data_IF_473351005076
#
_entry.id   IF_473351005076
#
_cell.length_a   1.000
_cell.length_b   1.000
_cell.length_c   1.000
_cell.angle_alpha   90.00
_cell.angle_beta   90.00
_cell.angle_gamma   90.00
#
_symmetry.space_group_name_H-M   'P 1'
#
loop_
_entity.id
_entity.type
_entity.pdbx_description
1 polymer ?
#
# COMPACT_ATOMS: atom_id res chain seq x y z
N UNK A 1 2.96 4.22 -13.59
CA UNK A 1 2.24 6.17 -12.91
C UNK A 1 3.02 6.57 -12.04
N UNK A 2 3.19 7.86 -12.34
CA UNK A 2 4.08 8.44 -11.18
C UNK A 2 3.50 8.84 -10.07
N UNK A 3 4.14 9.17 -9.23
CA UNK A 3 4.15 9.89 -8.05
C UNK A 3 2.99 10.94 -7.61
N UNK A 4 2.21 11.53 -8.43
CA UNK A 4 1.69 13.09 -8.36
C UNK A 4 0.61 12.64 -7.32
N UNK A 5 -0.18 11.85 -6.72
CA UNK A 5 -1.23 11.44 -6.13
C UNK A 5 -0.74 11.56 -4.81
N UNK A 6 0.03 11.53 -4.53
CA UNK A 6 1.03 11.34 -2.98
C UNK A 6 0.48 13.02 -2.14
N UNK A 7 0.38 13.93 -3.31
CA UNK A 7 0.47 15.54 -2.64
C UNK A 7 -0.55 15.54 -1.84
N UNK A 8 -1.38 14.88 -1.03
CA UNK A 8 -2.38 14.85 -0.02
C UNK A 8 -1.72 15.45 1.32
N UNK A 9 -2.25 15.76 1.90
CA UNK A 9 -1.80 16.43 3.39
C UNK A 9 -1.78 15.19 4.29
N UNK A 10 -1.33 14.21 3.67
CA UNK A 10 -1.17 12.95 4.75
C UNK A 10 -0.09 12.55 5.53
N UNK A 11 0.13 12.07 6.35
CA UNK A 11 0.93 11.72 7.08
C UNK A 11 1.85 10.21 6.10
N UNK A 12 3.58 10.92 6.05
CA UNK A 12 4.14 10.14 5.32
C UNK A 12 4.41 8.44 5.32
N UNK A 13 4.32 8.06 7.00
CA UNK A 13 4.33 6.82 7.56
C UNK A 13 2.73 6.13 6.80
N UNK A 14 2.23 6.85 6.34
CA UNK A 14 1.04 5.66 5.25
C UNK A 14 2.08 4.73 4.47
N UNK A 15 3.34 5.60 3.51
CA UNK A 15 4.02 5.25 2.43
C UNK A 15 4.97 4.20 3.02
N UNK A 16 5.30 3.95 4.36
CA UNK A 16 6.82 3.05 4.61
C UNK A 16 6.76 1.64 4.24
N UNK A 17 5.33 0.85 3.79
CA UNK A 17 5.70 -0.26 2.81
C UNK A 17 5.87 0.24 1.66
N UNK A 18 5.49 1.06 0.58
CA UNK A 18 5.68 1.74 -0.68
C UNK A 18 6.53 2.23 -1.09
N UNK A 19 7.42 2.91 -0.32
CA UNK A 19 8.56 3.63 -0.90
C UNK A 19 9.38 3.48 -0.35
N UNK A 20 10.91 3.13 -1.00
CA UNK A 20 11.95 2.35 -0.07
C UNK A 20 12.67 3.64 0.99
N UNK A 21 13.38 3.56 1.63
CA UNK A 21 13.98 4.38 2.67
C UNK A 21 12.81 5.51 2.69
N UNK A 22 11.84 5.51 2.87
CA UNK A 22 11.47 7.10 3.09
C UNK A 22 11.47 7.51 4.68
N UNK A 23 12.30 6.69 5.59
CA UNK A 23 13.09 7.77 6.36
C UNK A 23 14.17 8.73 6.42
N UNK A 24 14.65 9.02 5.30
CA UNK A 24 15.20 10.10 4.68
C UNK A 24 14.68 11.26 4.61
N UNK A 25 13.33 11.09 4.20
CA UNK A 25 12.23 12.59 4.17
C UNK A 25 11.77 12.99 5.87
N UNK A 26 11.63 12.20 6.36
CA UNK A 26 11.63 12.63 7.71
C UNK A 26 12.18 13.28 8.61
N UNK A 27 14.01 13.45 8.14
CA UNK A 27 14.92 14.39 8.70
C UNK A 27 14.55 15.99 7.94
N UNK A 28 14.80 16.86 9.67
CA UNK A 28 14.26 18.08 9.53
C UNK A 28 15.23 18.91 8.83
N UNK A 29 16.54 18.47 8.25
CA UNK A 29 17.48 19.37 7.64
C UNK A 29 17.22 19.76 6.50
N UNK A 30 15.82 19.86 5.78
CA UNK A 30 15.92 20.67 4.45
C UNK A 30 14.67 22.14 4.90
N UNK A 31 14.85 22.53 4.12
CA UNK A 31 13.43 24.40 3.74
C UNK A 31 12.47 23.57 3.17
N UNK A 32 12.64 22.36 2.56
CA UNK A 32 11.00 21.47 1.93
C UNK A 32 10.50 20.84 3.14
N UNK A 33 9.12 21.25 3.04
CA UNK A 33 8.39 19.99 3.43
C UNK A 33 8.88 18.41 3.28
N UNK A 34 8.65 17.61 4.25
CA UNK A 34 8.74 16.07 3.73
C UNK A 34 8.27 15.85 2.64
N UNK A 35 6.71 16.17 2.47
CA UNK A 35 5.67 15.76 1.19
C UNK A 35 6.42 16.06 -0.03
N UNK A 36 6.68 17.75 0.04
CA UNK A 36 7.48 18.36 -1.04
C UNK A 36 9.30 17.33 -1.37
N UNK A 37 9.81 17.24 -0.60
CA UNK A 37 10.79 16.68 -1.07
C UNK A 37 10.66 15.01 -1.25
N UNK A 38 9.54 14.07 -1.30
CA UNK A 38 9.19 13.30 -1.45
C UNK A 38 8.93 13.47 -3.46
N UNK A 39 7.93 14.39 -3.34
CA UNK A 39 8.02 14.51 -4.92
C UNK A 39 8.90 15.50 -5.81
N UNK A 40 9.97 16.20 -5.39
CA UNK A 40 10.77 16.65 -6.07
C UNK A 40 11.79 15.25 -6.30
N UNK A 41 12.64 14.40 -4.85
CA UNK A 41 13.27 13.78 -5.08
C UNK A 41 12.27 12.35 -6.15
N UNK A 42 11.38 12.11 -6.09
CA UNK A 42 10.14 10.82 -6.63
C UNK A 42 10.81 9.35 -6.62
N UNK A 43 11.46 9.51 -5.51
CA UNK A 43 11.69 8.09 -5.21
C UNK A 43 10.44 6.47 -5.65
N UNK A 44 11.35 5.43 -5.97
CA UNK A 44 10.90 4.29 -6.84
C UNK A 44 9.89 3.60 -5.59
N UNK A 45 8.75 3.24 -6.27
CA UNK A 45 8.34 2.28 -4.79
C UNK A 45 9.19 1.31 -4.84
N UNK A 46 8.73 0.47 -3.92
CA UNK A 46 8.97 -0.94 -3.62
C UNK A 46 8.98 -1.92 -4.65
N UNK A 47 9.38 -3.16 -5.02
CA UNK A 47 9.33 -3.48 -6.06
C UNK A 47 7.63 -4.52 -5.93
N UNK A 48 7.15 -4.65 -5.01
CA UNK A 48 5.77 -4.75 -4.49
C UNK A 48 4.66 -3.91 -4.98
N UNK A 49 4.52 -2.49 -4.53
CA UNK A 49 3.97 -1.81 -4.57
C UNK A 49 4.14 -1.23 -5.99
N UNK A 50 5.32 -1.48 -6.97
CA UNK A 50 5.41 -0.96 -8.46
C UNK A 50 4.72 -2.09 -8.84
N UNK A 51 4.39 -3.10 -8.45
CA UNK A 51 3.24 -4.51 -9.40
C UNK A 51 2.41 -4.55 -9.33
N UNK A 52 1.74 -3.89 -7.96
CA UNK A 52 0.49 -3.89 -7.80
C UNK A 52 -0.16 -2.56 -8.31
N UNK A 53 0.52 -1.40 -8.60
CA UNK A 53 0.17 -0.36 -9.05
C UNK A 53 0.18 -1.06 -11.51
N UNK A 54 1.20 -1.61 -11.50
CA UNK A 54 1.25 -2.26 -12.73
C UNK A 54 0.46 -3.06 -12.85
N UNK A 55 -0.40 -3.89 -12.01
CA UNK A 55 -1.90 -5.15 -12.48
C UNK A 55 -2.96 -3.98 -12.31
N UNK A 56 -2.97 -3.14 -11.58
CA UNK A 56 -4.29 -1.88 -11.44
C UNK A 56 -3.82 -1.15 -12.88
N UNK A 57 -2.89 -0.51 -13.04
CA UNK A 57 -3.16 0.14 -14.88
C UNK A 57 -3.26 -0.57 -15.76
N UNK A 58 -2.75 -2.16 -15.57
CA UNK A 58 -3.00 -2.95 -16.83
C UNK A 58 -4.43 -2.98 -16.82
N UNK A 59 -5.33 -3.76 -15.98
CA UNK A 59 -6.73 -3.91 -15.73
C UNK A 59 -7.56 -2.60 -15.99
N UNK A 60 -7.22 -1.33 -15.58
CA UNK A 60 -8.56 -0.11 -15.57
C UNK A 60 -7.93 0.59 -16.80
N UNK A 61 -6.76 0.67 -17.11
CA UNK A 61 -6.44 1.43 -18.31
C UNK A 61 -6.61 3.09 -18.19
N UNK A 62 -7.56 3.23 -18.96
CA UNK A 62 -7.51 5.16 -19.00
C UNK A 62 -8.89 5.06 -18.00
N UNK A 63 -9.95 4.23 -17.54
CA UNK A 63 -10.71 4.26 -17.32
C UNK A 63 -10.37 4.47 -15.44
N UNK A 64 -8.82 4.66 -14.78
CA UNK A 64 -9.17 4.95 -13.92
C UNK A 64 -9.02 6.81 -13.09
N UNK A 65 -9.03 6.91 -14.75
CA UNK A 65 -9.25 8.53 -14.92
C UNK A 65 -10.88 9.40 -15.25
N UNK A 66 -11.42 8.31 -16.03
CA UNK A 66 -12.65 8.84 -16.80
C UNK A 66 -13.52 8.47 -15.72
N UNK A 67 -13.68 7.32 -15.53
CA UNK A 67 -14.92 7.01 -14.39
C UNK A 67 -14.79 7.24 -12.65
N UNK A 68 -16.05 7.29 -12.19
CA UNK A 68 -16.11 7.50 -10.79
C UNK A 68 -15.63 6.46 -10.03
N UNK A 69 -15.52 4.87 -10.26
CA UNK A 69 -14.65 3.92 -10.19
C UNK A 69 -13.35 3.91 -9.53
N UNK A 70 -13.06 4.33 -11.25
CA UNK A 70 -11.67 4.50 -11.25
C UNK A 70 -11.08 5.87 -10.35
N UNK A 71 -11.87 6.63 -10.17
CA UNK A 71 -11.17 7.99 -9.77
C UNK A 71 -11.33 7.41 -8.06
N UNK A 72 -12.13 6.77 -7.94
CA UNK A 72 -12.24 6.36 -6.26
C UNK A 72 -10.89 5.26 -6.07
N UNK A 73 -10.49 4.41 -6.71
CA UNK A 73 -9.41 3.98 -6.58
C UNK A 73 -7.98 4.68 -7.35
N UNK A 74 -8.14 5.50 -7.36
CA UNK A 74 -6.90 6.76 -7.20
C UNK A 74 -7.04 7.43 -6.21
N UNK A 75 -7.97 7.56 -5.46
CA UNK A 75 -8.45 7.93 -4.51
C UNK A 75 -7.82 7.21 -3.27
N UNK A 76 -8.57 5.69 -3.35
CA UNK A 76 -7.57 4.92 -2.17
C UNK A 76 -6.03 4.68 -2.50
N UNK A 77 -5.94 4.79 -3.29
CA UNK A 77 -3.88 5.05 -3.27
C UNK A 77 -3.42 5.69 -3.09
N UNK A 78 -3.93 6.91 -3.15
CA UNK A 78 -3.33 7.82 -2.56
C UNK A 78 -3.54 8.50 -1.25
N UNK A 79 -4.23 7.94 -0.63
CA UNK A 79 -4.73 7.95 0.83
C UNK A 79 -4.14 6.40 1.53
N UNK A 80 -3.81 5.29 1.15
CA UNK A 80 -3.42 4.79 1.64
C UNK A 80 -1.90 3.79 1.06
N UNK A 81 -1.76 4.47 0.35
CA UNK A 81 -0.44 3.68 -0.68
C UNK A 81 -0.67 2.38 -1.62
N UNK A 82 -0.37 2.11 -2.25
CA UNK A 82 -0.62 0.45 -3.17
C UNK A 82 -0.27 -0.50 -2.08
N UNK A 83 -0.06 -0.95 -1.21
CA UNK A 83 -0.08 -2.07 -0.50
C UNK A 83 -1.62 -1.73 0.33
N UNK A 84 -1.78 -0.70 1.09
CA UNK A 84 -2.69 -0.83 1.93
C UNK A 84 -3.94 -0.32 1.04
N UNK A 85 -4.44 0.41 -0.02
CA UNK A 85 -5.01 0.22 -0.97
C UNK A 85 -5.66 -1.23 -1.39
N UNK A 86 -4.66 -2.17 -1.69
CA UNK A 86 -5.02 -3.75 -1.93
C UNK A 86 -5.45 -4.38 -1.28
N UNK A 87 -4.56 -4.17 0.43
CA UNK A 87 -5.49 -4.67 1.41
C UNK A 87 -7.06 -4.86 1.48
N UNK A 88 -7.16 -3.32 1.19
CA UNK A 88 -8.68 -3.09 1.52
C UNK A 88 -9.77 -3.24 0.06
N UNK A 89 -9.10 -3.56 -1.29
CA UNK A 89 -9.52 -4.34 -2.38
C UNK A 89 -10.01 -5.42 -1.87
N UNK A 90 -8.86 -6.79 -1.39
CA UNK A 90 -8.94 -7.93 -1.09
C UNK A 90 -10.02 -8.20 0.18
N UNK A 91 -10.21 -7.39 0.93
CA UNK A 91 -10.89 -7.39 1.98
C UNK A 91 -12.61 -6.84 1.85
N UNK A 92 -12.50 -6.01 0.94
CA UNK A 92 -13.73 -6.03 0.20
C UNK A 92 -14.58 -7.02 -0.35
N UNK A 93 -13.92 -7.52 -0.95
CA UNK A 93 -14.49 -9.11 -2.45
C UNK A 93 -14.83 -9.81 -1.25
N UNK A 94 -13.75 -10.14 -0.60
CA UNK A 94 -13.52 -11.16 0.85
C UNK A 94 -15.14 -10.90 1.74
N UNK A 95 -15.48 -9.88 2.12
CA UNK A 95 -16.60 -9.45 2.88
C UNK A 95 -17.75 -9.26 1.92
N UNK A 96 -18.07 -9.99 0.61
CA UNK A 96 -18.93 -9.57 -0.43
C UNK A 96 -19.32 -8.44 -0.58
N UNK A 97 -18.66 -7.30 0.11
CA UNK A 97 -18.87 -5.96 -0.02
C UNK A 97 -18.90 -5.38 -1.48
N UNK A 98 -18.19 -5.92 -2.50
CA UNK A 98 -17.92 -5.48 -3.66
C UNK A 98 -18.14 -6.74 -4.92
N UNK A 99 -19.56 -6.18 -5.71
CA UNK A 99 -19.99 -7.12 -6.70
C UNK A 99 -19.34 -6.74 -8.00
N UNK A 100 -18.48 -5.91 -8.11
CA UNK A 100 -18.22 -5.08 -9.81
C UNK A 100 -17.12 -6.23 -9.87
N UNK A 101 -17.28 -6.94 -11.06
CA UNK A 101 -16.16 -7.94 -11.85
C UNK A 101 -14.91 -7.11 -12.11
N UNK A 102 -15.17 -6.05 -12.26
CA UNK A 102 -13.63 -5.70 -12.39
C UNK A 102 -12.66 -5.45 -10.91
N UNK A 103 -13.60 -4.85 -9.76
CA UNK A 103 -13.16 -5.25 -8.22
C UNK A 103 -12.25 -6.82 -8.46
N UNK A 104 -13.59 -7.29 -8.11
CA UNK A 104 -12.87 -9.14 -8.54
C UNK A 104 -11.32 -9.38 -9.24
N UNK A 105 -12.10 -9.12 -10.51
CA UNK A 105 -10.31 -9.22 -11.38
C UNK A 105 -9.26 -8.59 -10.57
N UNK A 106 -9.28 -6.89 -9.69
CA UNK A 106 -8.34 -6.22 -9.68
C UNK A 106 -8.04 -7.24 -8.20
N UNK A 107 -8.53 -7.86 -7.04
CA UNK A 107 -8.35 -8.79 -6.15
C UNK A 107 -7.72 -9.91 -6.66
N UNK A 108 -8.03 -10.57 -7.68
CA UNK A 108 -7.01 -11.67 -8.32
C UNK A 108 -5.93 -11.30 -9.04
N UNK A 109 -5.79 -10.25 -9.66
CA UNK A 109 -4.35 -9.60 -9.52
C UNK A 109 -3.58 -9.18 -8.51
N UNK A 110 -4.55 -8.56 -7.37
CA UNK A 110 -3.55 -8.30 -6.12
C UNK A 110 -3.32 -9.65 -5.55
N UNK A 111 -3.48 -10.85 -5.39
CA UNK A 111 -3.43 -11.86 -4.68
C UNK A 111 -2.31 -12.14 -4.96
N UNK A 112 -2.29 -12.64 -6.99
CA UNK A 112 -1.04 -12.85 -7.78
C UNK A 112 0.22 -11.92 -7.48
N UNK A 113 0.25 -10.81 -6.81
CA UNK A 113 1.20 -10.25 -6.77
C UNK A 113 1.82 -10.63 -5.14
N UNK A 114 0.51 -10.87 -4.29
CA UNK A 114 0.98 -11.38 -2.53
C UNK A 114 1.69 -12.49 -3.00
N UNK A 115 1.48 -13.42 -3.93
CA UNK A 115 1.90 -15.00 -3.80
C UNK A 115 3.36 -14.47 -4.14
N UNK A 116 3.43 -13.76 -5.02
CA UNK A 116 5.00 -13.24 -5.74
C UNK A 116 5.95 -12.78 -4.54
N UNK A 117 5.18 -11.66 -3.70
CA UNK A 117 5.87 -11.08 -2.55
C UNK A 117 5.78 -11.27 -1.34
N UNK A 118 5.21 -12.77 -0.42
CA UNK A 118 4.69 -12.82 0.35
C UNK A 118 5.20 -12.39 1.73
N UNK A 119 6.35 -11.68 1.74
CA UNK A 119 6.66 -10.17 3.08
C UNK A 119 6.46 -9.42 2.74
N UNK A 120 5.33 -8.92 2.29
CA UNK A 120 4.29 -7.67 2.22
C UNK A 120 2.80 -8.06 2.88
N UNK A 121 2.32 -9.47 2.32
CA UNK A 121 1.19 -9.64 2.87
C UNK A 121 1.42 -9.80 4.23
N UNK A 122 2.32 -10.23 4.72
CA UNK A 122 2.38 -10.64 6.05
C UNK A 122 3.11 -9.66 7.07
N UNK A 123 3.33 -8.91 6.80
CA UNK A 123 4.21 -7.85 7.19
C UNK A 123 3.96 -7.27 8.85
N UNK A 124 2.58 -6.49 8.64
CA UNK A 124 1.75 -6.29 9.73
C UNK A 124 1.33 -7.66 11.11
N UNK A 125 0.29 -8.63 10.49
CA UNK A 125 0.84 -9.78 10.79
C UNK A 125 1.94 -10.76 11.66
N UNK A 126 3.16 -10.39 10.74
CA UNK A 126 4.13 -10.99 11.63
C UNK A 126 4.57 -9.84 12.49
N UNK A 127 4.26 -8.33 12.47
CA UNK A 127 5.11 -7.97 13.18
C UNK A 127 4.33 -8.30 14.91
N UNK A 128 2.72 -8.32 14.88
CA UNK A 128 1.91 -8.44 15.74
C UNK A 128 2.28 -10.07 16.17
N UNK A 129 2.79 -10.81 15.80
CA UNK A 129 3.00 -12.12 16.21
C UNK A 129 4.04 -12.20 16.74
N UNK A 130 5.29 -11.47 16.41
CA UNK A 130 6.69 -11.35 17.01
C UNK A 130 6.51 -10.39 18.52
N UNK A 131 5.36 -9.58 18.29
CA UNK A 131 5.18 -8.91 19.37
C UNK A 131 4.42 -9.59 20.87
N UNK A 132 3.54 -10.75 20.31
CA UNK A 132 2.73 -11.68 21.21
C UNK A 132 3.85 -12.58 21.78
N UNK A 133 4.49 -13.33 20.89
CA UNK A 133 5.51 -14.90 20.38
C UNK A 133 6.74 -14.38 20.91
N UNK A 134 7.22 -12.97 21.54
CA UNK A 134 8.42 -12.46 22.07
C UNK A 134 7.67 -12.41 23.79
N UNK A 135 6.43 -12.95 24.19
CA UNK A 135 6.40 -12.38 25.93
C UNK A 135 6.64 -14.13 25.99
N UNK A 136 8.04 -14.47 26.95
CA UNK A 136 8.07 -15.38 27.77
C UNK A 136 6.92 -16.05 28.54
N UNK A 137 6.57 -17.33 28.63
CA UNK A 137 5.40 -17.45 29.89
C UNK A 137 6.22 -17.67 30.59
N UNK A 138 5.72 -17.04 31.83
CA UNK A 138 6.19 -16.89 32.80
C UNK A 138 6.36 -18.70 33.43
N UNK A 139 7.26 -19.05 33.74
CA UNK A 139 7.77 -20.88 34.17
C UNK A 139 6.68 -20.39 35.47
N UNK A 140 5.73 -21.00 35.78
CA UNK A 140 4.83 -22.03 37.27
C UNK A 140 6.00 -22.61 37.33
N UNK A 141 6.91 -22.45 38.51
CA UNK A 141 7.72 -22.67 39.08
C UNK A 141 7.06 -21.92 40.97
N UNK A 142 6.58 -23.38 41.50
CA UNK A 142 6.68 -24.31 42.27
C UNK A 142 7.25 -24.37 43.54
#
# INVERSE_FOLDING_TARGET
MRIFTYAAKLPLARLDRDVDRLERFADGSSLLSPQMRLICENPPFSPASAALVDAIVGIWGNTLFERETGRLLVALLSANGPIGAADIIVQRVETGQSPSPRVIETAAAVRAVYDAYPEVFLADARALLTRFGSRPVPDGGG
#
